data_IF_324472306653
#
_entry.id   IF_324472306653
#
_cell.length_a   1.000
_cell.length_b   1.000
_cell.length_c   1.000
_cell.angle_alpha   90.00
_cell.angle_beta   90.00
_cell.angle_gamma   90.00
#
_symmetry.space_group_name_H-M   'P 1'
#
loop_
_entity.id
_entity.type
_entity.pdbx_description
1 polymer ?
#
# COMPACT_ATOMS: atom_id res chain seq x y z
N UNK A 1 -20.20 8.03 71.07
CA UNK A 1 -19.42 8.76 69.97
C UNK A 1 -19.32 7.22 69.24
N UNK A 2 -19.83 8.31 67.37
CA UNK A 2 -20.35 6.98 66.64
C UNK A 2 -19.16 7.32 65.63
N UNK A 3 -18.76 5.64 65.10
CA UNK A 3 -17.56 5.55 64.01
C UNK A 3 -18.80 5.70 62.54
N UNK A 4 -18.18 6.57 61.99
CA UNK A 4 -19.04 6.45 60.79
C UNK A 4 -17.54 6.01 60.09
N UNK A 5 -17.82 4.80 59.49
CA UNK A 5 -16.97 3.94 58.43
C UNK A 5 -17.71 4.69 57.20
N UNK A 6 -16.52 5.26 56.42
CA UNK A 6 -16.88 5.56 54.91
C UNK A 6 -15.94 4.93 53.85
N UNK A 7 -17.12 4.00 53.37
CA UNK A 7 -16.95 2.98 52.41
C UNK A 7 -16.81 4.03 50.70
N UNK A 8 -15.05 3.91 50.55
CA UNK A 8 -14.90 4.26 49.01
C UNK A 8 -15.03 3.22 48.05
N UNK A 9 -15.91 3.54 47.31
CA UNK A 9 -16.83 2.54 46.16
C UNK A 9 -15.88 3.22 45.04
N UNK A 10 -14.37 2.05 44.91
CA UNK A 10 -13.70 2.62 43.30
C UNK A 10 -14.68 1.45 42.13
N UNK A 11 -14.75 2.64 41.64
CA UNK A 11 -15.28 2.63 40.26
C UNK A 11 -14.26 2.09 39.21
N UNK A 12 -13.92 0.57 38.79
CA UNK A 12 -13.27 0.80 37.80
C UNK A 12 -14.04 0.99 37.09
N UNK A 13 -13.70 2.01 35.65
CA UNK A 13 -14.52 2.19 34.38
C UNK A 13 -13.33 1.12 33.48
N UNK A 14 -13.96 -0.15 33.38
CA UNK A 14 -13.54 -0.61 31.75
C UNK A 14 -13.32 0.06 30.36
N UNK A 15 -12.57 0.67 30.35
CA UNK A 15 -12.49 1.34 28.96
C UNK A 15 -12.51 -0.13 28.15
N UNK A 16 -13.56 -0.14 27.52
CA UNK A 16 -13.91 -1.11 26.14
C UNK A 16 -13.56 -0.37 24.95
N UNK A 17 -12.18 -0.33 24.58
CA UNK A 17 -11.01 -0.41 23.18
C UNK A 17 -12.47 -1.20 22.17
N UNK A 18 -13.34 -0.23 21.64
CA UNK A 18 -13.80 -1.41 20.71
C UNK A 18 -13.34 -0.91 19.18
N UNK A 19 -12.20 -2.14 18.87
CA UNK A 19 -11.55 -2.35 18.02
C UNK A 19 -11.93 -2.76 16.97
N UNK A 20 -12.95 -2.44 16.34
CA UNK A 20 -13.74 -2.21 14.85
C UNK A 20 -13.08 -3.93 14.46
N UNK A 21 -14.04 -5.59 14.98
CA UNK A 21 -13.84 -6.18 14.45
C UNK A 21 -13.75 -6.52 12.76
N UNK A 22 -12.34 -6.94 12.26
CA UNK A 22 -12.32 -7.06 10.76
C UNK A 22 -13.32 -8.47 10.42
N UNK A 23 -13.94 -7.95 9.45
CA UNK A 23 -14.99 -9.09 8.52
C UNK A 23 -14.35 -10.25 8.85
N UNK A 24 -14.97 -11.47 8.67
CA UNK A 24 -14.24 -12.62 8.80
C UNK A 24 -13.75 -13.41 7.51
N UNK A 25 -14.58 -12.49 6.54
CA UNK A 25 -14.07 -12.76 4.95
C UNK A 25 -12.32 -11.87 4.97
N UNK A 26 -12.69 -10.61 5.19
CA UNK A 26 -10.88 -10.28 5.20
C UNK A 26 -10.03 -11.05 6.31
N UNK A 27 -10.05 -11.02 7.07
CA UNK A 27 -9.53 -12.06 7.69
C UNK A 27 -8.59 -13.62 7.27
N UNK A 28 -9.60 -13.91 6.19
CA UNK A 28 -9.51 -15.20 5.48
C UNK A 28 -8.50 -14.81 4.20
N UNK A 29 -8.69 -13.59 3.97
CA UNK A 29 -7.80 -13.12 2.89
C UNK A 29 -6.57 -12.68 3.22
N UNK A 30 -6.42 -12.21 4.48
CA UNK A 30 -4.72 -11.80 5.17
C UNK A 30 -4.45 -13.32 5.46
N UNK A 31 -4.91 -14.03 6.00
CA UNK A 31 -4.18 -15.60 6.03
C UNK A 31 -4.17 -17.06 5.49
N UNK A 32 -4.66 -16.78 3.88
CA UNK A 32 -4.59 -17.43 2.80
C UNK A 32 -2.87 -17.52 2.39
N UNK A 33 -3.10 -18.89 2.01
CA UNK A 33 -1.54 -19.08 0.88
C UNK A 33 -1.72 -18.03 -0.11
N UNK A 34 -0.29 -17.35 -0.23
CA UNK A 34 -0.07 -16.41 -1.36
C UNK A 34 -0.26 -17.44 -2.63
N UNK A 35 -0.86 -16.60 -3.63
CA UNK A 35 -0.49 -16.90 -5.16
C UNK A 35 0.51 -16.39 -5.88
N UNK A 36 1.42 -17.13 -6.68
CA UNK A 36 2.52 -17.06 -6.74
C UNK A 36 1.77 -16.66 -8.11
N UNK A 37 2.87 -15.12 -9.22
CA UNK A 37 2.27 -15.33 -10.58
C UNK A 37 3.50 -15.66 -11.26
N UNK A 38 3.41 -16.56 -12.36
CA UNK A 38 4.79 -17.01 -12.87
C UNK A 38 5.29 -15.84 -13.68
N UNK A 39 6.88 -15.78 -13.78
CA UNK A 39 7.24 -15.17 -14.98
C UNK A 39 6.74 -15.60 -16.50
N UNK A 40 6.43 -14.59 -17.03
CA UNK A 40 6.32 -14.61 -18.26
C UNK A 40 7.04 -14.02 -19.55
N UNK A 41 7.52 -14.22 -20.35
CA UNK A 41 8.33 -13.38 -21.48
C UNK A 41 9.25 -12.58 -20.86
N UNK A 42 9.70 -13.46 -19.58
CA UNK A 42 11.01 -13.13 -19.05
C UNK A 42 10.50 -11.51 -17.82
N UNK A 43 9.60 -11.36 -17.91
CA UNK A 43 8.65 -10.58 -16.92
C UNK A 43 8.07 -10.65 -15.54
N UNK A 44 8.51 -10.45 -14.32
CA UNK A 44 8.19 -10.71 -12.94
C UNK A 44 6.83 -9.58 -12.70
N UNK A 45 5.92 -9.89 -11.50
CA UNK A 45 4.64 -9.12 -11.37
C UNK A 45 5.18 -9.06 -9.67
N UNK A 46 5.15 -7.40 -9.80
CA UNK A 46 4.54 -7.02 -7.91
C UNK A 46 3.76 -6.64 -7.58
N UNK A 47 3.38 -6.29 -6.61
CA UNK A 47 1.53 -5.37 -6.19
C UNK A 47 2.34 -4.63 -4.86
N UNK A 48 1.58 -3.61 -5.13
CA UNK A 48 1.88 -2.51 -4.18
C UNK A 48 0.55 -1.50 -3.71
N UNK A 49 0.29 -1.49 -2.72
CA UNK A 49 -0.68 0.10 -2.11
C UNK A 49 -0.03 0.81 -1.41
N UNK A 50 -0.36 1.98 -1.84
CA UNK A 50 0.44 3.41 -0.96
C UNK A 50 -0.52 4.92 -1.33
N UNK A 51 -1.63 4.42 -0.69
CA UNK A 51 -2.38 5.42 -0.93
C UNK A 51 -2.80 5.85 -2.54
N UNK A 52 -3.54 6.67 -3.27
CA UNK A 52 -4.00 7.15 -4.83
C UNK A 52 -2.85 6.35 -5.58
N UNK A 53 -3.49 5.18 -6.33
CA UNK A 53 -2.79 4.59 -7.44
C UNK A 53 -2.26 5.43 -8.51
N UNK A 54 -2.98 6.60 -9.16
CA UNK A 54 -2.12 7.28 -9.81
C UNK A 54 -0.99 8.07 -9.62
N UNK A 55 -0.64 8.28 -8.48
CA UNK A 55 0.59 8.99 -7.78
C UNK A 55 1.84 7.93 -8.19
N UNK A 56 1.42 6.22 -7.62
CA UNK A 56 1.96 4.86 -7.31
C UNK A 56 2.42 4.82 -8.79
N UNK A 57 1.41 4.59 -9.79
CA UNK A 57 1.86 3.89 -10.62
C UNK A 57 2.67 5.06 -11.62
N UNK A 58 2.63 6.14 -11.52
CA UNK A 58 3.39 7.05 -12.31
C UNK A 58 5.10 7.16 -11.01
N UNK A 59 5.14 6.92 -10.29
CA UNK A 59 6.27 6.39 -9.50
C UNK A 59 6.83 5.42 -10.09
N UNK A 60 6.46 4.54 -10.21
CA UNK A 60 6.93 2.56 -10.52
C UNK A 60 7.19 2.67 -12.22
N UNK A 61 6.33 3.60 -12.75
CA UNK A 61 6.45 3.92 -14.09
C UNK A 61 7.86 4.78 -14.79
N UNK A 62 8.43 5.73 -13.21
CA UNK A 62 9.90 6.47 -13.73
C UNK A 62 10.62 5.31 -13.52
N UNK A 63 10.56 3.90 -12.88
CA UNK A 63 11.47 3.00 -12.51
C UNK A 63 12.61 2.30 -13.72
N UNK A 64 13.84 2.25 -13.71
CA UNK A 64 14.66 1.51 -14.83
C UNK A 64 14.26 -0.01 -14.51
N UNK A 65 13.64 -0.48 -15.67
CA UNK A 65 13.52 -2.18 -15.44
C UNK A 65 12.21 -2.30 -15.25
N UNK A 66 11.44 -1.05 -14.96
CA UNK A 66 9.84 -1.52 -14.84
C UNK A 66 9.26 -1.19 -16.30
N UNK A 67 8.56 -2.46 -16.77
CA UNK A 67 7.45 -2.02 -17.85
C UNK A 67 6.42 -1.16 -18.52
N UNK A 68 5.35 -1.59 -17.63
CA UNK A 68 4.07 -1.21 -17.58
C UNK A 68 3.88 -1.41 -15.83
N UNK A 69 3.11 -0.36 -15.66
CA UNK A 69 2.42 -0.24 -14.16
C UNK A 69 0.76 0.23 -14.24
N UNK A 70 -0.02 -1.21 -14.20
CA UNK A 70 -1.64 -0.60 -13.80
C UNK A 70 -2.10 -0.62 -12.71
N UNK A 71 -2.90 0.31 -12.84
CA UNK A 71 -3.63 0.77 -11.41
C UNK A 71 -5.00 -0.45 -11.20
N UNK A 72 -5.48 -0.58 -9.95
CA UNK A 72 -6.67 -1.58 -9.93
C UNK A 72 -6.34 -2.04 -8.62
N UNK A 73 -6.74 -2.84 -7.82
CA UNK A 73 -7.46 -2.97 -6.38
C UNK A 73 -7.22 -4.16 -5.78
N UNK A 74 -6.61 -4.41 -5.04
CA UNK A 74 -6.30 -5.89 -3.95
C UNK A 74 -6.24 -5.52 -2.62
N UNK A 75 -6.14 -6.54 -1.85
CA UNK A 75 -5.91 -7.27 -0.76
C UNK A 75 -8.19 -7.31 0.44
N UNK A 76 -8.85 -6.82 -0.61
CA UNK A 76 -9.81 -7.39 -0.19
C UNK A 76 -11.02 -8.39 -0.40
N UNK A 77 -11.42 -8.61 0.14
CA UNK A 77 -12.94 -9.59 0.00
C UNK A 77 -13.88 -9.80 -1.11
N UNK A 78 -14.67 -8.25 -1.25
CA UNK A 78 -15.44 -8.88 -2.48
C UNK A 78 -14.97 -9.22 -4.16
N UNK A 79 -15.57 -9.41 -4.81
CA UNK A 79 -15.62 -9.68 -6.64
C UNK A 79 -15.65 -8.61 -7.19
N UNK A 80 -14.89 -8.79 -7.76
CA UNK A 80 -15.14 -7.33 -8.67
C UNK A 80 -15.02 -5.95 -8.45
N UNK A 81 -14.17 -5.45 -7.77
CA UNK A 81 -14.58 -4.08 -7.41
C UNK A 81 -14.43 -3.08 -8.04
N UNK A 82 -15.08 -1.94 -8.01
CA UNK A 82 -15.15 -0.63 -8.65
C UNK A 82 -14.47 0.12 -7.69
N UNK A 83 -14.27 1.57 -8.58
CA UNK A 83 -13.95 2.57 -7.83
C UNK A 83 -15.24 3.09 -6.72
N UNK A 84 -16.30 2.93 -7.02
CA UNK A 84 -17.71 3.63 -6.27
C UNK A 84 -17.17 2.71 -5.47
N UNK A 85 -17.27 1.28 -5.37
CA UNK A 85 -17.90 0.57 -4.36
C UNK A 85 -16.25 0.39 -3.35
N UNK A 86 -15.00 0.08 -3.78
CA UNK A 86 -14.04 0.67 -3.28
C UNK A 86 -13.63 1.90 -2.58
N UNK A 87 -14.51 3.05 -2.80
CA UNK A 87 -14.35 4.48 -2.01
C UNK A 87 -15.65 4.40 -0.64
N UNK A 88 -16.04 3.01 -0.65
CA UNK A 88 -16.60 2.94 0.77
C UNK A 88 -16.02 2.77 1.62
N UNK A 89 -15.13 2.04 1.60
CA UNK A 89 -14.53 1.65 2.50
C UNK A 89 -14.64 0.21 2.80
N UNK A 90 -16.00 -0.07 2.37
CA UNK A 90 -16.09 -2.01 2.84
C UNK A 90 -16.16 -3.26 2.14
N UNK A 91 -15.01 -2.90 0.98
CA UNK A 91 -14.82 -3.96 0.14
C UNK A 91 -13.64 -4.67 0.47
N UNK A 92 -13.02 -4.04 1.50
CA UNK A 92 -11.76 -4.07 2.22
C UNK A 92 -10.44 -4.47 1.18
N UNK A 93 -10.72 -3.69 -0.18
CA UNK A 93 -9.45 -3.73 -1.21
C UNK A 93 -8.80 -2.11 -0.99
N UNK A 94 -7.51 -1.92 -1.37
CA UNK A 94 -6.81 -0.77 -1.01
C UNK A 94 -6.73 -0.36 -2.81
N UNK A 95 -6.31 0.74 -3.10
CA UNK A 95 -5.86 1.27 -4.59
C UNK A 95 -4.63 0.70 -4.32
N UNK A 96 -4.48 0.09 -5.37
CA UNK A 96 -2.94 -1.09 -5.50
C UNK A 96 -3.20 -0.65 -7.01
N UNK A 97 -1.68 -1.68 -7.07
CA UNK A 97 -0.82 -1.44 -8.50
C UNK A 97 -0.23 -2.48 -8.92
N UNK A 98 -0.56 -3.27 -10.01
CA UNK A 98 0.10 -4.37 -10.68
C UNK A 98 1.62 -3.33 -11.26
N UNK A 99 2.80 -3.95 -10.61
CA UNK A 99 4.80 -3.46 -11.57
C UNK A 99 4.61 -4.63 -12.32
N UNK A 100 4.92 -4.61 -13.57
CA UNK A 100 5.18 -5.23 -15.04
C UNK A 100 7.08 -4.98 -14.96
N UNK A 101 7.87 -6.21 -14.35
CA UNK A 101 9.21 -5.44 -14.37
C UNK A 101 10.27 -6.68 -14.92
N UNK A 102 11.44 -6.47 -15.25
CA UNK A 102 12.51 -7.06 -15.37
C UNK A 102 13.36 -7.34 -14.57
N UNK A 103 13.17 -8.89 -14.06
CA UNK A 103 14.36 -8.96 -12.64
C UNK A 103 15.69 -9.51 -13.38
N UNK A 104 16.29 -9.11 -14.69
CA UNK A 104 17.20 -8.71 -14.47
C UNK A 104 17.50 -7.71 -14.42
N UNK A 105 16.95 -6.38 -14.66
CA UNK A 105 17.57 -5.21 -14.94
C UNK A 105 16.97 -4.00 -13.07
N UNK A 106 15.93 -4.39 -12.37
CA UNK A 106 15.60 -4.29 -10.79
C UNK A 106 15.05 -5.37 -10.52
N UNK A 107 15.45 -5.33 -9.09
CA UNK A 107 15.16 -6.37 -8.19
C UNK A 107 13.73 -6.44 -7.29
N UNK A 108 12.67 -7.42 -6.94
CA UNK A 108 11.92 -7.22 -6.05
C UNK A 108 12.37 -6.48 -5.07
N UNK A 109 13.67 -6.90 -4.13
CA UNK A 109 14.09 -5.97 -3.28
C UNK A 109 14.03 -4.33 -3.40
N UNK A 110 14.71 -4.13 -4.54
CA UNK A 110 14.77 -2.46 -4.97
C UNK A 110 13.26 -1.89 -4.98
N UNK A 111 12.39 -2.65 -6.00
CA UNK A 111 10.67 -2.36 -5.78
C UNK A 111 9.99 -2.23 -4.42
N UNK A 112 10.47 -3.17 -3.47
CA UNK A 112 9.94 -2.39 -1.49
C UNK A 112 11.05 -1.12 -1.40
N UNK A 113 11.92 -1.17 -2.00
CA UNK A 113 13.13 -0.01 -1.41
C UNK A 113 12.28 1.78 -1.85
N UNK A 114 11.69 1.44 -3.25
CA UNK A 114 10.70 2.59 -3.95
C UNK A 114 9.50 2.59 -2.78
N UNK A 115 8.75 0.97 -2.99
CA UNK A 115 7.68 1.49 -2.04
C UNK A 115 7.78 2.19 -1.02
N UNK A 116 8.91 1.75 0.19
CA UNK A 116 8.95 2.81 1.56
C UNK A 116 9.58 4.15 1.37
N UNK A 117 10.13 4.01 0.18
CA UNK A 117 10.78 5.32 -0.02
C UNK A 117 10.33 6.44 -1.07
N UNK A 118 9.37 6.48 -1.17
CA UNK A 118 8.25 7.29 -2.29
C UNK A 118 6.83 7.60 -1.67
N UNK A 119 7.01 7.53 -0.33
CA UNK A 119 5.85 7.66 0.57
C UNK A 119 5.85 8.17 2.11
N UNK A 120 5.30 8.06 2.93
CA UNK A 120 5.11 8.42 4.73
C UNK A 120 4.80 7.17 4.98
N UNK A 121 6.22 6.15 5.49
CA UNK A 121 5.68 4.70 6.01
C UNK A 121 5.37 4.91 7.44
N UNK A 122 4.76 5.87 8.23
CA UNK A 122 3.82 5.89 8.96
C UNK A 122 2.76 6.04 9.28
N UNK A 123 2.05 6.61 8.43
CA UNK A 123 0.81 7.10 7.99
C UNK A 123 0.15 5.60 8.09
N UNK A 124 -1.15 5.71 8.57
CA UNK A 124 -1.94 4.22 9.26
C UNK A 124 -3.38 5.48 7.87
N UNK A 125 -4.18 4.42 7.16
CA UNK A 125 -5.04 4.46 6.54
C UNK A 125 -5.04 5.69 5.25
N UNK A 126 -3.83 5.77 5.27
CA UNK A 126 -4.33 7.51 3.94
C UNK A 126 -2.72 7.70 4.10
N UNK A 127 -2.35 8.89 2.85
CA UNK A 127 -0.92 8.94 2.70
C UNK A 127 -1.68 10.49 1.84
N UNK A 128 -0.75 10.71 2.90
CA UNK A 128 -1.13 12.91 2.54
C UNK A 128 -2.30 13.32 2.87
N UNK A 129 -3.32 13.61 1.96
CA UNK A 129 -4.85 13.92 2.30
C UNK A 129 -5.78 13.15 1.83
N UNK A 130 -5.38 12.10 1.47
CA UNK A 130 -5.91 11.18 0.86
C UNK A 130 -6.19 10.10 2.08
N UNK A 131 -7.60 10.22 2.83
CA UNK A 131 -7.94 9.19 4.13
C UNK A 131 -8.61 8.65 3.58
N UNK A 132 -8.90 6.87 4.08
CA UNK A 132 -9.63 6.11 4.20
C UNK A 132 -8.90 5.01 3.85
N UNK A 133 -9.50 3.01 4.45
CA UNK A 133 -9.25 2.02 4.22
C UNK A 133 -8.08 1.62 2.70
N UNK A 134 -9.16 2.45 1.88
CA UNK A 134 -8.73 2.02 0.61
C UNK A 134 -7.32 2.93 -0.24
N UNK A 135 -6.85 3.63 0.53
CA UNK A 135 -5.41 4.97 0.94
C UNK A 135 -4.72 3.54 1.37
N UNK A 136 -4.68 2.97 2.21
CA UNK A 136 -3.91 2.22 3.37
C UNK A 136 -2.56 1.56 2.43
N UNK A 137 -1.57 1.72 3.06
CA UNK A 137 -0.02 0.62 2.24
C UNK A 137 -0.39 -0.33 3.05
N UNK A 138 -0.09 -1.40 1.67
CA UNK A 138 -0.12 -2.81 2.19
C UNK A 138 0.79 -3.23 0.54
N UNK A 139 2.00 -4.24 1.01
CA UNK A 139 2.78 -4.45 0.49
C UNK A 139 2.21 -6.34 0.24
N UNK A 140 2.31 -6.51 -1.25
CA UNK A 140 1.65 -8.15 -1.21
C UNK A 140 3.00 -9.09 -1.66
N UNK A 141 2.78 -10.52 -1.26
CA UNK A 141 4.09 -11.00 -1.21
C UNK A 141 3.71 -12.40 -2.08
N UNK A 142 3.94 -13.27 -2.84
CA UNK A 142 3.56 -13.84 -3.69
C UNK A 142 4.37 -15.41 -2.96
N UNK A 143 5.50 -14.90 -2.12
CA UNK A 143 5.83 -16.61 -1.77
C UNK A 143 6.78 -16.04 -0.62
N UNK A 144 7.71 -16.94 0.05
CA UNK A 144 8.35 -16.54 1.60
C UNK A 144 9.44 -15.33 1.31
N UNK A 145 9.89 -16.03 0.23
CA UNK A 145 11.43 -15.39 0.05
C UNK A 145 11.13 -13.67 -0.36
N UNK A 146 10.12 -13.02 -1.03
CA UNK A 146 9.40 -11.53 -0.75
C UNK A 146 8.91 -11.55 0.43
N UNK A 147 8.53 -12.41 1.08
CA UNK A 147 7.34 -12.18 2.73
C UNK A 147 9.29 -11.20 3.22
N UNK A 148 9.74 -12.22 3.39
CA UNK A 148 10.81 -12.38 4.20
C UNK A 148 11.89 -10.86 3.79
N UNK A 149 12.24 -10.30 2.26
CA UNK A 149 12.64 -9.23 1.94
C UNK A 149 11.73 -7.84 2.44
N UNK A 150 10.58 -8.07 2.63
CA UNK A 150 9.31 -7.12 3.10
C UNK A 150 9.79 -6.96 4.24
N UNK A 151 9.87 -8.07 4.95
CA UNK A 151 9.88 -8.34 6.81
C UNK A 151 11.34 -7.43 6.97
N UNK A 152 12.15 -7.78 6.85
CA UNK A 152 13.42 -6.92 6.69
C UNK A 152 13.74 -5.69 6.01
N UNK A 153 13.56 -4.81 5.38
CA UNK A 153 13.20 -3.31 4.82
C UNK A 153 12.40 -2.86 5.78
N UNK A 154 11.17 -3.66 6.46
CA UNK A 154 9.97 -3.14 7.55
C UNK A 154 10.73 -2.68 8.58
N UNK A 155 11.36 -3.80 8.89
CA UNK A 155 12.00 -3.60 10.77
C UNK A 155 13.31 -2.63 10.60
N UNK A 156 14.12 -2.81 9.18
CA UNK A 156 15.08 -1.74 9.35
C UNK A 156 14.56 -0.18 9.11
N UNK A 157 13.42 -0.26 8.45
CA UNK A 157 13.08 1.57 8.43
C UNK A 157 12.24 1.73 9.67
N UNK A 158 11.56 0.60 10.67
CA UNK A 158 10.85 1.05 11.71
C UNK A 158 12.15 1.30 12.50
N UNK A 159 12.93 0.59 13.08
CA UNK A 159 14.30 0.91 13.89
C UNK A 159 14.95 2.36 13.27
N UNK A 160 15.41 2.90 11.88
CA UNK A 160 15.83 3.81 11.48
C UNK A 160 15.16 4.85 12.07
N UNK A 161 13.20 5.02 12.32
CA UNK A 161 12.75 6.13 12.18
C UNK A 161 12.17 5.97 13.90
N UNK A 162 12.84 5.08 14.58
CA UNK A 162 12.28 4.50 16.08
C UNK A 162 10.89 4.97 15.78
N UNK A 163 9.83 4.64 14.82
CA UNK A 163 8.36 4.59 14.49
C UNK A 163 7.77 3.20 14.41
N UNK A 164 6.34 3.17 14.57
CA UNK A 164 5.81 1.84 14.24
C UNK A 164 5.68 2.24 12.48
N UNK A 165 6.00 1.09 11.87
CA UNK A 165 5.45 1.19 9.75
C UNK A 165 4.17 0.64 9.74
N UNK A 166 3.32 1.47 9.22
CA UNK A 166 2.32 1.55 9.16
C UNK A 166 1.63 0.18 7.92
N UNK A 167 2.54 0.25 6.77
CA UNK A 167 2.60 -1.04 5.96
C UNK A 167 2.02 -2.08 6.23
N UNK A 168 0.99 -3.02 6.13
CA UNK A 168 0.62 -3.96 6.31
C UNK A 168 1.10 -4.74 5.41
N UNK A 169 1.73 -6.43 5.30
CA UNK A 169 2.09 -7.41 4.71
C UNK A 169 1.39 -8.57 4.12
N UNK A 170 0.45 -8.52 3.21
CA UNK A 170 -0.83 -9.45 2.91
C UNK A 170 0.02 -10.40 1.68
N UNK A 171 -0.35 -11.80 1.92
CA UNK A 171 0.14 -12.72 1.23
C UNK A 171 -1.47 -12.49 -0.34
N UNK A 172 -0.68 -12.12 -1.07
CA UNK A 172 -1.15 -11.84 -2.94
C UNK A 172 -2.64 -12.67 -2.94
N UNK A 173 -3.32 -12.44 -3.15
CA UNK A 173 -4.09 -13.42 -3.76
C UNK A 173 -4.92 -13.01 -5.44
N UNK A 174 -5.15 -12.15 -5.42
CA UNK A 174 -5.85 -11.47 -6.72
C UNK A 174 -5.88 -9.92 -7.24
N UNK A 175 -5.37 -9.54 -8.39
CA UNK A 175 -5.16 -8.02 -8.70
C UNK A 175 -6.36 -7.44 -9.69
N UNK A 176 -7.44 -6.86 -8.99
CA UNK A 176 -8.53 -6.63 -10.46
C UNK A 176 -8.02 -5.17 -10.71
N UNK A 177 -7.97 -5.26 -12.01
CA UNK A 177 -7.79 -4.04 -13.02
C UNK A 177 -8.79 -2.87 -12.86
N UNK A 178 -8.28 -1.80 -12.08
CA UNK A 178 -9.26 -0.93 -12.32
C UNK A 178 -10.13 -0.03 -13.89
N UNK A 179 -10.68 0.81 -13.57
CA UNK A 179 -11.75 1.01 -15.16
C UNK A 179 -10.52 1.83 -16.42
N UNK A 180 -10.78 1.56 -17.53
CA UNK A 180 -9.44 2.11 -18.42
C UNK A 180 -9.39 3.92 -18.17
N UNK A 181 -10.59 4.73 -17.60
CA UNK A 181 -9.94 5.72 -17.46
C UNK A 181 -8.89 6.50 -16.00
N UNK A 182 -8.98 5.49 -15.18
CA UNK A 182 -7.51 5.13 -14.20
C UNK A 182 -6.12 5.04 -14.75
N UNK A 183 -6.22 4.32 -16.04
CA UNK A 183 -4.72 3.70 -16.42
C UNK A 183 -4.09 5.20 -16.81
N UNK A 184 -2.43 5.08 -16.55
CA UNK A 184 -1.21 6.64 -17.13
C UNK A 184 -2.06 7.91 -16.82
N UNK A 185 -3.33 7.46 -15.67
CA UNK A 185 -3.91 8.91 -15.07
C UNK A 185 -3.29 10.39 -15.24
N UNK A 186 -2.12 10.76 -14.04
CA UNK A 186 -1.08 11.57 -14.24
C UNK A 186 -0.93 12.27 -15.61
N UNK A 187 -0.54 11.17 -16.78
CA UNK A 187 0.61 11.65 -17.90
C UNK A 187 -1.01 12.02 -19.00
N UNK A 188 -1.75 11.73 -18.43
CA UNK A 188 -3.13 11.80 -19.34
C UNK A 188 -3.67 13.27 -19.40
N UNK A 189 -3.58 13.31 -17.86
CA UNK A 189 -4.51 14.73 -17.37
C UNK A 189 -3.28 15.29 -16.27
N UNK A 190 -2.41 16.11 -16.98
CA UNK A 190 -1.58 17.24 -16.22
C UNK A 190 -1.60 18.21 -15.78
N UNK A 191 -2.98 19.11 -16.26
CA UNK A 191 -3.55 20.23 -16.39
C UNK A 191 -4.50 19.19 -14.60
N UNK A 192 -4.65 18.56 -13.84
CA UNK A 192 -5.72 18.01 -13.19
C UNK A 192 -5.05 18.95 -11.66
N UNK A 193 -5.77 19.03 -11.05
CA UNK A 193 -5.49 20.10 -9.43
C UNK A 193 -4.49 18.93 -8.43
N UNK A 194 -5.19 17.97 -8.46
CA UNK A 194 -4.96 16.85 -7.40
C UNK A 194 -3.44 16.48 -8.23
N UNK A 195 -3.24 16.14 -9.73
CA UNK A 195 -1.96 16.11 -10.36
C UNK A 195 -1.00 16.92 -9.68
N UNK A 196 -1.22 18.59 -9.90
CA UNK A 196 -0.38 19.23 -10.24
C UNK A 196 -0.21 19.60 -8.63
N UNK A 197 -0.65 19.64 -7.60
CA UNK A 197 -0.80 19.47 -6.34
C UNK A 197 -0.19 18.66 -5.06
N UNK A 198 -0.44 17.19 -6.05
CA UNK A 198 -0.48 15.98 -4.78
C UNK A 198 0.25 15.00 -5.61
N UNK A 199 0.38 14.39 -6.94
CA UNK A 199 1.19 13.89 -7.81
C UNK A 199 2.71 13.72 -7.76
N UNK A 200 2.44 14.73 -8.98
CA UNK A 200 3.95 15.58 -9.26
C UNK A 200 4.47 15.90 -8.31
N UNK A 201 4.13 17.11 -7.34
CA UNK A 201 5.36 17.16 -5.86
C UNK A 201 5.84 15.62 -5.39
N UNK A 202 5.25 14.59 -5.40
CA UNK A 202 5.29 13.14 -4.74
C UNK A 202 6.20 12.68 -5.75
N UNK A 203 6.26 12.25 -6.84
CA UNK A 203 7.14 11.83 -7.78
C UNK A 203 8.06 13.05 -8.00
N UNK A 204 8.60 13.91 -7.68
CA UNK A 204 9.21 14.23 -7.62
C UNK A 204 10.11 14.40 -6.45
N UNK A 205 9.67 14.61 -5.35
CA UNK A 205 10.38 13.94 -4.07
C UNK A 205 11.00 12.56 -4.01
N UNK A 206 10.37 11.52 -4.87
CA UNK A 206 10.64 10.17 -5.22
C UNK A 206 12.11 10.75 -6.39
N UNK A 207 12.11 11.08 -7.29
CA UNK A 207 13.24 11.30 -7.99
C UNK A 207 14.30 11.76 -7.62
N UNK A 208 13.79 12.94 -6.46
CA UNK A 208 15.01 13.49 -5.78
C UNK A 208 16.14 13.06 -5.44
N UNK A 209 15.38 11.82 -4.58
CA UNK A 209 15.52 10.46 -3.76
C UNK A 209 16.17 9.35 -4.08
N UNK A 210 15.63 8.99 -5.35
CA UNK A 210 16.50 8.10 -5.99
C UNK A 210 16.86 7.92 -7.27
N UNK A 211 17.56 9.43 -7.69
CA UNK A 211 18.21 9.22 -8.82
C UNK A 211 18.84 8.53 -10.09
N UNK A 212 19.15 7.59 -9.53
CA UNK A 212 20.24 6.44 -9.87
C UNK A 212 19.18 4.83 -10.19
N UNK A 213 18.15 5.25 -10.05
CA UNK A 213 16.94 3.84 -10.25
C UNK A 213 16.11 4.73 -11.20
N UNK A 214 15.91 6.22 -11.58
CA UNK A 214 15.26 6.19 -12.84
C UNK A 214 15.66 5.78 -14.16
N UNK A 215 14.43 5.99 -15.00
CA UNK A 215 14.78 5.65 -16.21
C UNK A 215 15.61 7.18 -17.18
N UNK A 216 15.84 6.72 -18.17
CA UNK A 216 17.00 7.69 -18.72
C UNK A 216 15.91 8.82 -19.46
N UNK A 217 16.03 9.92 -19.19
CA UNK A 217 14.84 11.19 -19.77
C UNK A 217 15.57 10.65 -21.92
N UNK A 218 14.28 10.04 -22.34
CA UNK A 218 14.21 10.20 -23.56
C UNK A 218 13.93 11.39 -24.48
#
# INVERSE_FOLDING_TARGET
>A
MKKIIAACLITIAFSCENKAQTPKAQEAIINAKPVEVPIKNGKAKAYFASGCFWCVEAIYESVKGVDEVISGYSGGHTQNPTYKASNTGKTGHAEAVEVIYDPNIVSFETLVEVYFGSQNPTQVNGQGNDRGSQYRSIIFYQNDEQKQIILKKKDALAKKLNASIAAEVYPFQKFWRAEDYHQNYERLHPNNSYIQNVSIPRLNRFKAKFPDLLKENK
#
